data_IF_642113207038
#
_entry.id   IF_642113207038
#
_cell.length_a   1.000
_cell.length_b   1.000
_cell.length_c   1.000
_cell.angle_alpha   90.00
_cell.angle_beta   90.00
_cell.angle_gamma   90.00
#
_symmetry.space_group_name_H-M   'P 1'
#
loop_
_entity.id
_entity.type
_entity.pdbx_description
1 polymer ?
#
# COMPACT_ATOMS: atom_id res chain seq x y z
N UNK A 1 10.03 -0.61 -15.28
CA UNK A 1 8.09 -0.98 -15.33
C UNK A 1 8.35 -1.70 -14.35
N UNK A 2 6.98 -2.11 -13.48
CA UNK A 2 6.87 -2.59 -12.21
C UNK A 2 5.54 -3.21 -12.66
N UNK A 3 5.43 -4.20 -12.05
CA UNK A 3 3.82 -4.79 -11.83
C UNK A 3 4.08 -5.57 -10.16
N UNK A 4 3.22 -5.57 -9.54
CA UNK A 4 2.84 -5.94 -8.18
C UNK A 4 1.50 -7.03 -8.15
N UNK A 5 1.62 -8.17 -7.70
CA UNK A 5 0.50 -9.07 -7.38
C UNK A 5 0.10 -8.94 -5.55
N UNK A 6 -1.02 -8.87 -5.28
CA UNK A 6 -1.36 -8.65 -4.05
C UNK A 6 -2.00 -9.92 -3.55
N UNK A 7 -1.33 -10.82 -2.80
CA UNK A 7 -1.71 -12.41 -3.08
C UNK A 7 -2.35 -12.32 -1.71
N UNK A 8 -2.04 -11.65 -0.31
CA UNK A 8 -2.01 -11.41 0.95
C UNK A 8 -2.19 -12.92 2.25
N UNK A 9 -1.81 -13.99 1.30
CA UNK A 9 -2.06 -15.62 1.71
C UNK A 9 -0.62 -16.71 1.01
N UNK A 10 -0.39 -17.81 1.67
CA UNK A 10 0.68 -18.39 1.34
C UNK A 10 -0.77 -20.21 1.06
N UNK A 11 -1.44 -19.72 1.42
CA UNK A 11 -2.46 -21.07 1.82
C UNK A 11 -3.79 -21.12 0.79
N UNK A 12 -3.88 -21.49 -0.08
CA UNK A 12 -5.87 -21.17 -0.18
C UNK A 12 -6.80 -21.12 1.01
N UNK A 13 -6.72 -21.64 2.27
CA UNK A 13 -7.86 -21.44 3.49
C UNK A 13 -7.62 -19.80 3.49
N UNK A 14 -6.20 -19.61 4.08
CA UNK A 14 -6.56 -18.28 4.12
C UNK A 14 -6.42 -17.46 3.21
N UNK A 15 -6.16 -17.41 2.21
CA UNK A 15 -6.42 -16.75 0.97
C UNK A 15 -8.20 -16.27 0.85
N UNK A 16 -8.64 -17.39 1.13
CA UNK A 16 -10.23 -17.63 0.91
C UNK A 16 -10.72 -16.65 1.89
N UNK A 17 -10.19 -16.58 3.05
CA UNK A 17 -10.88 -16.02 3.97
C UNK A 17 -10.35 -14.24 4.04
N UNK A 18 -9.10 -14.15 3.44
CA UNK A 18 -8.80 -12.77 3.49
C UNK A 18 -9.17 -12.15 1.88
N UNK A 19 -9.35 -12.46 0.68
CA UNK A 19 -9.97 -12.15 -0.43
C UNK A 19 -11.13 -12.75 -0.70
N UNK A 20 -11.93 -13.68 0.17
CA UNK A 20 -13.26 -13.56 0.35
C UNK A 20 -13.25 -14.46 -1.40
N UNK A 21 -11.97 -15.20 -1.93
CA UNK A 21 -12.27 -15.76 -3.29
C UNK A 21 -11.97 -17.19 -3.20
N UNK A 22 -11.90 -17.93 -3.89
CA UNK A 22 -11.71 -19.68 -4.47
C UNK A 22 -10.75 -19.79 -5.36
N UNK A 23 -10.14 -18.52 -5.85
CA UNK A 23 -8.95 -18.42 -6.87
C UNK A 23 -7.85 -18.42 -7.18
N UNK A 24 -7.43 -18.94 -5.74
CA UNK A 24 -6.09 -18.96 -4.92
C UNK A 24 -4.95 -19.56 -6.29
N UNK A 25 -5.34 -20.83 -6.63
CA UNK A 25 -4.21 -21.49 -7.46
C UNK A 25 -4.36 -20.55 -8.91
N UNK A 26 -5.55 -20.48 -8.92
CA UNK A 26 -5.62 -19.59 -11.22
C UNK A 26 -4.53 -18.33 -10.43
N UNK A 27 -4.32 -17.41 -9.69
CA UNK A 27 -3.80 -16.24 -9.21
C UNK A 27 -2.17 -17.06 -9.16
N UNK A 28 -1.87 -18.16 -8.74
CA UNK A 28 -0.60 -18.22 -8.10
C UNK A 28 -0.10 -18.43 -9.85
N UNK A 29 -0.64 -19.70 -10.53
CA UNK A 29 -0.58 -19.92 -11.93
C UNK A 29 -0.27 -18.46 -12.91
N UNK A 30 -0.92 -17.89 -12.69
CA UNK A 30 -1.13 -16.39 -13.23
C UNK A 30 0.11 -16.22 -13.10
N UNK A 31 0.63 -15.88 -12.03
CA UNK A 31 2.23 -15.25 -11.71
C UNK A 31 2.97 -15.95 -12.05
N UNK A 32 3.20 -17.37 -11.93
CA UNK A 32 4.03 -18.59 -12.46
C UNK A 32 4.30 -18.18 -14.24
N UNK A 33 3.02 -18.19 -14.65
CA UNK A 33 2.92 -17.93 -16.24
C UNK A 33 3.76 -16.75 -16.68
N UNK A 34 3.21 -15.38 -16.03
CA UNK A 34 3.44 -13.83 -16.35
C UNK A 34 5.04 -14.33 -16.17
N UNK A 35 6.04 -15.02 -15.36
CA UNK A 35 6.89 -14.55 -15.24
C UNK A 35 7.68 -15.02 -16.03
N UNK A 36 7.04 -16.86 -16.27
CA UNK A 36 7.79 -17.34 -17.32
C UNK A 36 7.88 -16.89 -19.12
N UNK A 37 6.87 -16.08 -19.03
CA UNK A 37 6.97 -15.40 -20.27
C UNK A 37 7.39 -14.77 -20.42
N UNK A 38 7.79 -13.73 -19.37
CA UNK A 38 9.04 -12.43 -19.30
C UNK A 38 10.08 -13.27 -19.59
N UNK A 39 10.91 -14.20 -19.08
CA UNK A 39 12.16 -14.91 -18.77
C UNK A 39 12.15 -15.54 -19.98
N UNK A 40 11.12 -16.25 -20.45
CA UNK A 40 11.35 -16.88 -21.74
C UNK A 40 11.78 -16.05 -23.05
N UNK A 41 11.10 -14.80 -22.97
CA UNK A 41 11.52 -14.11 -23.73
C UNK A 41 12.85 -13.07 -23.34
N UNK A 42 13.79 -13.18 -22.55
CA UNK A 42 14.44 -13.02 -22.22
C UNK A 42 14.57 -11.37 -21.86
N UNK A 43 13.32 -11.07 -21.24
CA UNK A 43 13.14 -9.75 -20.79
C UNK A 43 13.34 -9.72 -19.63
N UNK A 44 14.27 -8.59 -18.80
CA UNK A 44 14.04 -8.03 -17.40
C UNK A 44 13.04 -7.04 -16.82
N UNK A 45 12.35 -6.57 -17.47
CA UNK A 45 11.17 -6.12 -17.08
C UNK A 45 9.70 -6.27 -17.54
N UNK A 46 8.14 -6.29 -17.22
CA UNK A 46 8.60 -5.57 -15.61
C UNK A 46 9.35 -6.12 -14.49
N UNK A 47 9.74 -5.33 -13.65
CA UNK A 47 10.33 -5.90 -12.53
C UNK A 47 8.93 -6.64 -11.82
N UNK A 48 8.55 -7.92 -11.40
CA UNK A 48 7.62 -8.42 -10.99
C UNK A 48 7.53 -8.35 -9.40
N UNK A 49 6.71 -8.09 -8.44
CA UNK A 49 6.44 -8.40 -7.40
C UNK A 49 5.31 -8.75 -6.54
N UNK A 50 5.48 -9.45 -5.46
CA UNK A 50 4.22 -9.98 -4.65
C UNK A 50 3.90 -9.29 -3.72
N UNK A 51 2.76 -8.96 -3.08
CA UNK A 51 2.86 -7.78 -1.64
C UNK A 51 1.75 -8.86 -0.87
N UNK A 52 1.70 -8.97 0.21
CA UNK A 52 1.07 -9.55 1.53
C UNK A 52 0.68 -8.02 2.70
N UNK A 53 -0.24 -7.95 2.67
CA UNK A 53 -1.11 -6.64 3.75
C UNK A 53 -1.34 -7.97 4.97
N UNK A 54 0.11 -7.57 6.02
CA UNK A 54 -0.12 -8.46 7.09
C UNK A 54 -1.54 -7.60 8.17
N UNK A 55 -2.04 -9.10 8.25
CA UNK A 55 -3.83 -8.52 9.18
C UNK A 55 -3.72 -9.66 10.24
N UNK A 56 -4.38 -9.99 11.80
CA UNK A 56 -4.67 -10.91 12.26
C UNK A 56 -5.22 -12.12 11.97
N UNK A 57 -5.98 -12.13 10.95
CA UNK A 57 -6.06 -13.45 10.23
C UNK A 57 -4.86 -14.05 9.50
N UNK A 58 -3.76 -13.24 9.00
CA UNK A 58 -2.77 -13.85 8.17
C UNK A 58 -1.63 -13.77 8.33
N UNK A 59 -1.54 -13.24 9.72
CA UNK A 59 -0.07 -12.88 10.19
C UNK A 59 1.15 -14.07 10.48
N UNK A 60 0.60 -15.04 10.58
CA UNK A 60 1.28 -16.25 11.02
C UNK A 60 1.89 -16.79 9.51
N UNK A 61 1.07 -16.61 8.10
CA UNK A 61 1.96 -16.40 7.02
C UNK A 61 2.98 -16.12 6.43
N UNK A 62 3.10 -14.82 6.74
CA UNK A 62 4.15 -13.83 6.59
C UNK A 62 5.59 -14.94 6.15
N UNK A 63 5.85 -15.39 7.37
CA UNK A 63 7.41 -15.90 6.83
C UNK A 63 7.45 -16.79 5.97
N UNK A 64 6.32 -18.30 6.06
CA UNK A 64 6.23 -19.19 4.80
C UNK A 64 6.02 -18.18 3.07
N UNK A 65 5.10 -17.02 3.22
CA UNK A 65 5.36 -16.59 2.20
C UNK A 65 6.46 -16.04 2.08
N UNK A 66 7.21 -15.09 2.47
CA UNK A 66 8.69 -15.10 2.47
C UNK A 66 9.30 -15.60 1.84
N UNK A 67 9.73 -17.23 2.18
CA UNK A 67 10.29 -17.91 2.17
C UNK A 67 9.66 -18.58 0.94
N UNK A 68 8.97 -18.28 0.18
CA UNK A 68 8.22 -19.15 -1.06
C UNK A 68 8.97 -18.08 -1.99
N UNK A 69 7.85 -17.01 -1.62
CA UNK A 69 8.29 -16.06 -3.07
C UNK A 69 9.35 -15.57 -3.18
N UNK A 70 10.53 -15.08 -2.47
CA UNK A 70 11.64 -14.59 -2.37
C UNK A 70 12.84 -15.28 -3.70
N UNK A 71 12.86 -16.71 -4.03
CA UNK A 71 12.99 -17.10 -4.68
C UNK A 71 12.29 -17.25 -6.20
N UNK A 72 10.99 -16.82 -6.16
CA UNK A 72 10.40 -16.72 -7.42
C UNK A 72 10.51 -15.25 -8.03
N UNK A 73 10.10 -14.41 -7.37
CA UNK A 73 10.03 -13.25 -8.03
C UNK A 73 11.09 -12.20 -7.82
N UNK A 74 10.74 -10.96 -8.41
CA UNK A 74 12.12 -10.16 -8.34
C UNK A 74 11.85 -8.93 -6.80
N UNK A 75 10.75 -9.50 -6.36
CA UNK A 75 10.13 -8.14 -4.95
C UNK A 75 8.99 -9.41 -4.25
N UNK A 76 9.70 -9.12 -2.88
CA UNK A 76 8.41 -9.21 -1.79
C UNK A 76 8.26 -7.94 -0.85
N UNK A 77 7.13 -7.93 -0.93
CA UNK A 77 6.39 -6.69 -0.09
C UNK A 77 5.48 -7.27 0.86
N UNK A 78 5.99 -6.95 2.14
CA UNK A 78 4.92 -6.80 3.60
C UNK A 78 4.51 -5.48 4.24
N UNK A 79 3.62 -5.17 4.03
CA UNK A 79 2.30 -3.93 4.03
C UNK A 79 2.23 -4.54 4.85
N UNK A 80 1.84 -3.52 6.41
CA UNK A 80 1.14 -2.82 7.44
C UNK A 80 -0.43 -2.92 6.56
N UNK A 81 -1.57 -3.39 7.77
CA UNK A 81 -2.57 -2.67 7.09
C UNK A 81 -2.96 -1.56 7.72
N UNK A 82 -3.45 -0.89 6.69
CA UNK A 82 -3.92 0.81 6.91
C UNK A 82 -5.50 0.29 6.88
N UNK A 83 -6.42 1.17 8.35
CA UNK A 83 -7.40 1.25 7.89
C UNK A 83 -8.38 2.40 6.92
N UNK A 84 -8.71 2.59 6.28
CA UNK A 84 -9.84 3.23 5.43
C UNK A 84 -10.27 4.81 6.20
N UNK A 85 -10.50 4.19 7.47
CA UNK A 85 -11.32 5.22 8.66
C UNK A 85 -10.51 4.82 10.19
N UNK A 86 -10.17 5.79 10.57
CA UNK A 86 -9.93 5.72 11.91
C UNK A 86 -11.17 4.94 12.91
N UNK A 87 -11.37 3.88 13.19
CA UNK A 87 -12.66 3.13 13.30
C UNK A 87 -12.33 2.14 14.58
N UNK A 88 -13.34 2.07 15.58
CA UNK A 88 -12.88 0.52 16.60
C UNK A 88 -13.47 -0.91 15.77
N UNK A 89 -14.38 -0.84 14.57
CA UNK A 89 -14.58 -1.91 13.87
C UNK A 89 -13.22 -2.69 13.15
N UNK A 90 -12.37 -1.73 12.91
CA UNK A 90 -10.83 -2.46 11.88
C UNK A 90 -10.18 -2.81 13.00
N UNK A 91 -10.49 -2.75 14.70
CA UNK A 91 -9.90 -3.55 15.61
C UNK A 91 -8.91 -5.36 15.17
N UNK A 92 -9.92 -5.72 15.17
CA UNK A 92 -9.36 -7.22 14.88
C UNK A 92 -8.69 -7.45 13.76
N UNK A 93 -8.58 -6.58 12.58
CA UNK A 93 -7.59 -6.77 11.71
C UNK A 93 -6.41 -6.65 11.91
N UNK A 94 -6.23 -5.92 13.04
CA UNK A 94 -4.48 -5.15 13.39
C UNK A 94 -3.65 -6.64 13.86
N UNK A 95 -2.78 -6.79 12.97
CA UNK A 95 -1.99 -7.46 13.59
C UNK A 95 -1.09 -7.36 14.84
N UNK A 96 -0.74 -8.64 15.64
CA UNK A 96 -0.16 -8.67 16.86
C UNK A 96 0.59 -7.29 17.20
N UNK A 97 1.61 -6.82 16.11
CA UNK A 97 2.83 -6.42 16.63
C UNK A 97 2.26 -5.00 16.01
N UNK A 98 1.07 -4.42 15.45
CA UNK A 98 0.66 -3.29 15.32
C UNK A 98 -0.17 -2.68 16.54
N UNK A 99 -0.94 -3.82 17.41
CA UNK A 99 -1.47 -3.33 18.53
C UNK A 99 -0.39 -2.47 19.99
N UNK A 100 0.87 -2.54 19.77
CA UNK A 100 1.87 -2.49 20.76
C UNK A 100 2.09 -1.05 20.70
N UNK A 101 1.75 0.14 19.73
CA UNK A 101 1.68 1.21 19.31
C UNK A 101 3.67 1.15 18.73
N UNK A 102 3.69 2.44 17.82
CA UNK A 102 5.10 2.56 17.40
C UNK A 102 5.92 3.24 18.08
N UNK A 103 6.95 2.90 19.11
CA UNK A 103 8.24 3.47 19.38
C UNK A 103 8.84 4.55 18.60
N UNK A 104 8.96 4.08 17.05
CA UNK A 104 9.72 4.54 16.54
C UNK A 104 9.30 5.70 14.86
N UNK A 105 7.81 6.17 15.32
CA UNK A 105 7.27 6.93 14.58
C UNK A 105 8.02 8.73 14.58
N UNK A 106 8.87 8.40 13.06
CA UNK A 106 9.89 9.41 12.85
C UNK A 106 9.24 11.19 13.52
N UNK A 107 10.10 11.99 13.87
CA UNK A 107 9.83 13.57 13.97
C UNK A 107 9.97 14.06 13.10
N UNK A 108 10.25 13.66 11.99
CA UNK A 108 10.00 14.62 10.67
C UNK A 108 10.02 13.23 9.58
N UNK A 109 9.02 13.36 8.73
CA UNK A 109 9.04 12.65 7.83
C UNK A 109 8.54 13.39 6.23
N UNK A 110 9.11 13.10 5.63
CA UNK A 110 9.17 14.23 3.87
C UNK A 110 8.00 13.22 2.82
N UNK A 111 6.83 12.60 3.23
CA UNK A 111 6.08 11.65 2.18
C UNK A 111 5.73 12.03 0.45
N UNK A 112 6.47 11.28 -0.09
CA UNK A 112 6.66 11.75 -1.65
C UNK A 112 5.52 11.73 -2.16
N UNK A 113 4.41 11.16 -1.75
CA UNK A 113 2.91 11.14 -2.66
C UNK A 113 2.60 12.45 -3.13
N UNK A 114 2.38 13.68 -2.15
CA UNK A 114 1.72 14.85 -3.01
C UNK A 114 2.56 15.75 -3.68
N UNK A 115 3.82 14.81 -4.43
CA UNK A 115 4.89 15.80 -5.81
C UNK A 115 4.73 14.85 -6.56
N UNK A 116 3.97 12.90 -6.55
CA UNK A 116 4.53 12.49 -7.40
C UNK A 116 3.36 11.94 -8.41
N UNK A 117 2.38 12.35 -7.53
CA UNK A 117 0.84 11.65 -8.37
C UNK A 117 -0.29 11.96 -7.20
N UNK A 118 -1.36 11.84 -8.52
CA UNK A 118 -2.90 12.06 -7.67
C UNK A 118 -3.63 10.83 -7.60
N UNK A 119 -4.68 10.82 -7.26
CA UNK A 119 -5.49 9.32 -6.60
C UNK A 119 -6.67 10.02 -7.28
N UNK A 120 -8.06 9.39 -7.99
CA UNK A 120 -8.94 9.80 -8.45
C UNK A 120 -9.93 8.74 -7.82
N UNK A 121 -11.05 8.86 -6.96
CA UNK A 121 -12.34 8.11 -6.43
C UNK A 121 -13.54 8.57 -7.02
N UNK A 122 -14.08 8.07 -7.70
CA UNK A 122 -15.38 8.76 -7.95
C UNK A 122 -15.07 9.70 -8.61
N UNK A 123 -15.07 10.94 -8.88
CA UNK A 123 -14.82 12.24 -9.01
C UNK A 123 -14.26 13.15 -8.37
N UNK A 124 -13.87 12.88 -7.46
CA UNK A 124 -12.60 13.40 -6.43
C UNK A 124 -11.54 13.16 -6.56
N UNK A 125 -10.54 14.66 -6.47
CA UNK A 125 -9.26 13.91 -6.56
C UNK A 125 -8.63 14.46 -5.30
N UNK A 126 -7.34 13.70 -5.51
CA UNK A 126 -7.31 13.25 -3.91
C UNK A 126 -5.07 13.42 -4.21
N UNK A 127 -4.52 13.77 -3.18
CA UNK A 127 -3.07 14.17 -2.92
C UNK A 127 -1.96 12.52 -3.22
N UNK A 128 -2.74 11.77 -2.68
CA UNK A 128 -2.41 10.53 -2.27
C UNK A 128 -3.19 9.62 -1.96
N UNK A 129 -2.92 8.02 -2.07
CA UNK A 129 -4.11 7.21 -1.74
C UNK A 129 -5.05 6.76 -0.50
N UNK A 130 -4.45 7.89 0.24
CA UNK A 130 -5.67 8.28 1.49
C UNK A 130 -6.60 8.48 1.61
N UNK A 131 -7.43 8.16 0.12
CA UNK A 131 -8.32 8.93 -0.05
C UNK A 131 -9.97 8.82 0.56
N UNK A 132 -10.34 8.08 1.45
CA UNK A 132 -11.01 7.64 2.60
C UNK A 132 -11.66 8.82 3.66
N UNK A 133 -10.32 9.65 3.74
CA UNK A 133 -10.54 10.74 4.49
C UNK A 133 -10.88 12.34 3.45
N UNK A 134 -12.07 12.60 3.13
CA UNK A 134 -12.87 13.86 2.43
C UNK A 134 -12.28 15.19 2.74
N UNK A 135 -11.38 15.15 3.92
CA UNK A 135 -10.70 16.49 4.22
C UNK A 135 -9.50 15.99 3.49
N UNK A 136 -8.97 15.51 2.45
CA UNK A 136 -7.52 15.25 1.69
C UNK A 136 -7.98 15.36 0.53
N UNK A 137 -9.41 15.84 0.27
CA UNK A 137 -9.73 15.87 -1.10
C UNK A 137 -8.83 17.26 -1.63
N UNK A 138 -8.74 17.18 -2.98
CA UNK A 138 -8.16 19.03 -3.40
C UNK A 138 -8.43 19.75 -4.81
N UNK A 139 -10.07 18.35 -5.38
CA UNK A 139 -10.69 18.83 -6.61
C UNK A 139 -11.39 17.85 -6.77
N UNK A 140 -12.48 18.10 -7.63
CA UNK A 140 -12.99 17.37 -8.27
C UNK A 140 -13.31 17.46 -9.62
N UNK A 141 -13.25 16.77 -10.59
CA UNK A 141 -13.38 16.07 -11.89
C UNK A 141 -14.47 16.53 -12.15
N UNK A 142 -15.53 17.04 -11.71
CA UNK A 142 -17.26 17.77 -12.12
C UNK A 142 -16.90 19.26 -12.38
N UNK A 143 -15.77 19.89 -11.26
CA UNK A 143 -15.55 21.34 -12.02
C UNK A 143 -13.91 21.65 -11.96
N UNK A 144 -12.98 20.75 -11.58
CA UNK A 144 -11.77 21.25 -11.97
C UNK A 144 -10.95 20.14 -13.39
N UNK A 145 -9.90 20.59 -13.63
CA UNK A 145 -9.29 19.75 -14.34
C UNK A 145 -8.13 18.84 -13.21
N UNK A 146 -7.45 18.29 -13.47
CA UNK A 146 -6.24 17.73 -12.99
C UNK A 146 -5.45 18.65 -12.71
N UNK A 147 -4.91 19.15 -13.70
CA UNK A 147 -4.00 20.55 -13.37
C UNK A 147 -3.97 21.58 -12.21
N UNK A 148 -5.45 22.15 -12.14
CA UNK A 148 -6.33 23.12 -11.17
C UNK A 148 -5.91 22.59 -9.87
N UNK A 149 -6.73 21.31 -10.01
CA UNK A 149 -6.13 20.53 -8.64
C UNK A 149 -5.49 20.35 -7.97
N UNK A 150 -3.94 20.12 -8.58
CA UNK A 150 -2.51 19.95 -8.57
C UNK A 150 -2.06 21.18 -8.29
N UNK A 151 -2.35 22.30 -9.00
CA UNK A 151 -2.34 23.70 -8.54
C UNK A 151 -2.96 24.50 -7.27
N UNK A 152 -4.21 23.72 -7.02
CA UNK A 152 -4.74 24.20 -5.90
C UNK A 152 -4.22 24.82 -4.19
N UNK A 153 -4.99 25.59 -4.07
CA UNK A 153 -4.38 26.37 -2.62
C UNK A 153 -3.96 25.50 -1.77
N UNK A 154 -5.21 24.62 -1.80
CA UNK A 154 -4.81 23.16 -0.91
C UNK A 154 -4.11 22.33 -0.75
N UNK A 155 -3.82 21.94 -2.14
CA UNK A 155 -2.60 20.82 -2.83
C UNK A 155 -1.22 21.40 -2.40
N UNK A 156 -0.89 22.72 -2.98
CA UNK A 156 0.45 23.62 -2.55
C UNK A 156 0.50 23.15 -1.33
N UNK A 157 -0.49 23.77 -0.34
CA UNK A 157 0.01 24.09 1.15
C UNK A 157 0.22 22.68 1.61
N UNK A 158 -0.59 21.36 1.13
CA UNK A 158 -0.17 20.20 1.94
C UNK A 158 1.24 19.89 1.33
N UNK A 159 1.80 20.31 -0.10
CA UNK A 159 3.36 20.14 -0.43
C UNK A 159 4.20 20.91 0.42
N UNK A 160 3.81 21.56 1.27
CA UNK A 160 4.80 22.78 1.63
C UNK A 160 4.80 22.34 3.34
N UNK A 161 4.06 21.73 3.83
CA UNK A 161 3.90 21.28 5.17
C UNK A 161 4.99 19.60 5.10
N UNK A 162 5.17 18.82 3.45
CA UNK A 162 5.05 17.87 3.63
C UNK A 162 7.02 18.03 3.00
N UNK A 163 7.17 19.30 2.49
CA UNK A 163 8.40 19.40 2.14
C UNK A 163 9.60 19.81 3.54
N UNK A 164 8.50 20.42 4.82
CA UNK A 164 9.37 20.90 5.73
C UNK A 164 9.27 19.07 6.64
N UNK A 165 8.74 18.21 6.34
CA UNK A 165 8.30 17.33 7.39
C UNK A 165 7.37 17.07 8.02
N UNK A 166 6.97 18.36 8.28
CA UNK A 166 6.05 18.54 9.07
C UNK A 166 4.67 17.73 9.18
N UNK A 167 4.62 16.94 9.22
CA UNK A 167 3.27 15.59 8.28
C UNK A 167 2.20 15.62 9.96
N UNK A 168 2.84 16.04 11.10
CA UNK A 168 1.88 15.88 12.21
C UNK A 168 0.82 16.89 12.22
N UNK A 169 1.66 18.19 11.32
CA UNK A 169 0.22 19.54 11.11
C UNK A 169 -0.95 19.03 10.39
N UNK A 170 -1.08 17.88 9.63
CA UNK A 170 -2.19 17.18 9.05
C UNK A 170 -2.45 15.93 9.50
N UNK A 171 -3.80 16.35 10.41
CA UNK A 171 -4.47 14.53 11.10
C UNK A 171 -4.18 13.34 10.66
N UNK A 172 -4.14 13.65 8.97
CA UNK A 172 -4.54 12.24 8.30
C UNK A 172 -3.43 12.01 8.09
N UNK A 173 -2.23 12.97 7.73
CA UNK A 173 -0.75 12.76 7.30
C UNK A 173 -0.28 11.43 8.79
N UNK A 174 -0.69 12.27 10.29
CA UNK A 174 0.16 12.21 11.23
C UNK A 174 -0.42 10.77 11.51
N UNK A 175 -1.89 10.40 11.31
CA UNK A 175 -2.45 9.06 11.35
C UNK A 175 -1.68 7.99 10.23
N UNK A 176 -1.81 8.50 9.11
CA UNK A 176 -1.29 7.45 8.47
C UNK A 176 0.37 6.94 8.97
N UNK A 177 1.12 7.95 9.17
CA UNK A 177 2.50 7.94 9.03
C UNK A 177 2.78 6.97 11.12
N UNK A 178 1.76 7.07 11.75
CA UNK A 178 2.08 6.38 13.02
C UNK A 178 1.39 4.83 12.50
N UNK A 179 0.66 4.60 11.53
CA UNK A 179 0.30 3.30 10.79
C UNK A 179 1.12 2.75 10.18
N UNK A 180 2.04 3.24 8.82
CA UNK A 180 2.64 2.84 7.93
C UNK A 180 4.43 2.36 9.16
N UNK A 181 5.00 3.27 9.96
CA UNK A 181 5.99 3.12 10.66
C UNK A 181 6.10 1.87 11.29
N UNK A 182 4.98 1.45 11.43
CA UNK A 182 4.98 0.24 12.55
C UNK A 182 5.51 -1.40 11.80
N UNK A 183 5.54 -1.25 10.38
CA UNK A 183 6.50 -2.58 10.20
C UNK A 183 5.78 -2.61 8.74
N UNK A 184 6.17 -2.00 7.79
CA UNK A 184 6.71 -2.27 6.30
C UNK A 184 8.08 -2.39 6.33
N UNK A 185 8.03 -3.51 5.44
CA UNK A 185 9.07 -3.52 4.63
C UNK A 185 9.47 -4.59 3.08
N UNK A 186 10.25 -4.73 2.68
CA UNK A 186 10.99 -4.95 1.27
C UNK A 186 11.88 -5.96 1.15
N UNK A 187 11.83 -6.95 0.78
CA UNK A 187 13.36 -7.90 0.43
C UNK A 187 12.94 -7.71 -1.01
N UNK A 188 14.38 -7.65 -1.76
CA UNK A 188 14.83 -7.89 -2.90
C UNK A 188 14.85 -9.35 -3.27
N UNK A 189 13.92 -10.14 -3.73
CA UNK A 189 13.85 -11.46 -4.56
C UNK A 189 15.42 -11.54 -4.97
N UNK A 190 14.63 -12.57 -5.56
CA UNK A 190 16.02 -13.53 -7.06
C UNK A 190 16.26 -12.29 -7.56
#
# INVERSE_FOLDING_TARGET
TRIRFSLDAITKETYKKVRLSDEYDKVVNSILRFIELRDSGGYQLPVVGVSFCKIATNQHEVEPFMQYWDKIVDLVSIQTFMPPVQNSVFNGFYASDQKNGNENIPSIFKCPQPFERVDIHNSAIFPCCYYSNSKMKIGDLENDTIYQAWNSKKAKSIRHIMQKGEYWRIKTCKDCVSTTFSSEYEVEGR
#
